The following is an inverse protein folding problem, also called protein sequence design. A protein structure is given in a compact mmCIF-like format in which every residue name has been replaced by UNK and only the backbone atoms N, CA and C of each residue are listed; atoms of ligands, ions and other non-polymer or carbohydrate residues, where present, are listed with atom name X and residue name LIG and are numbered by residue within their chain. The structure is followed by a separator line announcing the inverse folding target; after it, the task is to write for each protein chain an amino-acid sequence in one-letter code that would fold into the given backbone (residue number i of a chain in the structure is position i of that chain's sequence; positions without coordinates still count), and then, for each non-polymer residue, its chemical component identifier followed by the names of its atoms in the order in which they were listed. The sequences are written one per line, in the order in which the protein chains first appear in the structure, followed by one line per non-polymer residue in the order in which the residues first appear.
data_IF_901475970555
#
_entry.id   IF_901475970555
#
_cell.length_a   1.000
_cell.length_b   1.000
_cell.length_c   1.000
_cell.angle_alpha   90.00
_cell.angle_beta   90.00
_cell.angle_gamma   90.00
#
_symmetry.space_group_name_H-M   'P 1'
#
loop_
_entity.id
_entity.type
_entity.pdbx_description
1 polymer ?
#
# COMPACT_ATOMS: atom_id res chain seq x y z
N UNK A 1 -6.13 31.04 -2.83
CA UNK A 1 -5.88 30.61 -1.62
C UNK A 1 -4.58 30.29 -1.56
N UNK A 2 -4.32 29.98 -0.22
CA UNK A 2 -2.82 30.06 -0.19
C UNK A 2 -2.16 28.91 -0.56
N UNK A 3 -1.16 29.24 -1.38
CA UNK A 3 -0.45 28.13 -2.01
C UNK A 3 0.35 26.90 -0.73
N UNK A 4 0.22 26.18 -1.06
CA UNK A 4 0.50 24.77 -0.15
C UNK A 4 1.49 24.31 -0.75
N UNK A 5 2.65 23.42 0.15
CA UNK A 5 3.47 22.77 -0.35
C UNK A 5 3.00 21.22 0.25
N UNK A 6 2.25 20.07 -0.50
CA UNK A 6 2.01 19.15 -0.01
C UNK A 6 2.89 17.83 -0.01
N UNK A 7 3.19 17.08 0.55
CA UNK A 7 4.05 15.70 0.23
C UNK A 7 2.99 14.70 0.26
N UNK A 8 2.96 14.04 -0.64
CA UNK A 8 1.78 13.12 -1.09
C UNK A 8 3.19 11.56 -0.66
N UNK A 9 2.17 10.56 0.25
CA UNK A 9 3.25 9.89 0.65
C UNK A 9 2.64 8.62 -0.27
N UNK A 10 3.35 7.86 -0.94
CA UNK A 10 2.79 6.86 -1.68
C UNK A 10 3.35 5.29 -2.19
N UNK A 11 2.35 4.56 -1.82
CA UNK A 11 3.17 2.89 -1.34
C UNK A 11 2.85 1.81 -3.01
N UNK A 12 3.96 1.66 -3.54
CA UNK A 12 3.79 0.67 -4.76
C UNK A 12 2.51 0.79 -6.36
N UNK A 13 2.40 2.37 -6.23
CA UNK A 13 1.34 3.26 -7.74
C UNK A 13 2.55 3.84 -8.04
N UNK A 14 1.67 5.24 -8.43
CA UNK A 14 2.32 6.40 -8.31
C UNK A 14 3.97 6.64 -8.40
N UNK A 15 4.74 7.42 -9.09
CA UNK A 15 4.37 7.09 -10.58
C UNK A 15 4.72 6.32 -11.54
N UNK A 16 5.39 5.27 -10.87
CA UNK A 16 6.05 3.66 -11.03
C UNK A 16 4.56 2.59 -12.04
N UNK A 17 3.40 2.88 -11.46
CA UNK A 17 2.81 1.74 -11.78
C UNK A 17 1.67 2.17 -12.65
N UNK A 18 0.80 1.86 -13.60
CA UNK A 18 -0.35 2.34 -14.16
C UNK A 18 -1.59 1.65 -13.35
N UNK A 19 -2.68 2.49 -12.81
CA UNK A 19 -3.40 1.62 -12.25
C UNK A 19 -4.92 2.97 -11.81
N UNK A 20 -5.77 2.70 -11.19
CA UNK A 20 -7.01 3.36 -10.87
C UNK A 20 -6.39 4.00 -10.43
N UNK A 21 -5.67 3.92 -9.06
CA UNK A 21 -4.78 5.07 -8.02
C UNK A 21 -4.20 5.65 -8.47
N UNK A 22 -2.92 5.68 -9.31
CA UNK A 22 -1.74 6.16 -10.20
C UNK A 22 -2.34 7.47 -11.19
N UNK A 23 -3.73 6.86 -11.83
CA UNK A 23 -4.41 8.28 -12.67
C UNK A 23 -5.27 9.04 -11.67
N UNK A 24 -6.16 8.87 -10.86
CA UNK A 24 -6.33 9.27 -9.94
C UNK A 24 -5.75 10.35 -9.57
N UNK A 25 -4.48 10.02 -8.85
CA UNK A 25 -2.99 11.13 -8.19
C UNK A 25 -2.41 11.99 -9.31
N UNK A 26 -2.39 10.76 -10.16
CA UNK A 26 -1.91 12.26 -11.44
C UNK A 26 -2.89 13.47 -11.65
N UNK A 27 -4.39 12.90 -11.69
CA UNK A 27 -5.36 13.81 -12.01
C UNK A 27 -5.36 14.65 -11.11
N UNK A 28 -5.62 14.34 -9.84
CA UNK A 28 -5.16 15.27 -8.69
C UNK A 28 -4.18 16.47 -8.56
N UNK A 29 -3.11 15.98 -8.79
CA UNK A 29 -1.59 17.02 -8.99
C UNK A 29 -2.11 17.59 -9.96
N UNK A 30 -2.96 17.29 -11.57
CA UNK A 30 -2.55 18.32 -12.35
C UNK A 30 -3.93 19.07 -12.23
N UNK A 31 -4.94 19.28 -11.63
CA UNK A 31 -5.65 19.87 -11.27
C UNK A 31 -5.37 20.96 -10.35
N UNK A 32 -5.13 20.09 -9.52
CA UNK A 32 -4.19 21.28 -8.47
C UNK A 32 -3.32 22.32 -8.71
N UNK A 33 -3.70 23.18 -9.64
CA UNK A 33 -2.12 23.73 -10.36
C UNK A 33 -1.34 25.04 -9.15
N UNK A 34 -2.41 25.28 -7.86
CA UNK A 34 -2.08 26.45 -6.96
C UNK A 34 -0.83 25.33 -6.58
N UNK A 35 -0.78 24.73 -6.18
CA UNK A 35 0.08 23.97 -4.93
C UNK A 35 1.00 23.31 -5.83
N UNK A 36 2.16 23.24 -4.84
CA UNK A 36 3.36 22.54 -5.21
C UNK A 36 2.78 20.99 -4.51
N UNK A 37 3.52 20.10 -5.19
CA UNK A 37 3.48 18.25 -4.51
C UNK A 37 5.01 18.17 -4.44
N UNK A 38 5.52 17.52 -3.18
CA UNK A 38 6.54 16.78 -2.92
C UNK A 38 6.05 15.25 -2.91
N UNK A 39 6.38 14.11 -4.03
CA UNK A 39 6.50 13.12 -3.70
C UNK A 39 7.01 11.95 -2.93
N UNK A 40 6.74 11.25 -1.82
CA UNK A 40 7.39 10.58 -0.80
C UNK A 40 7.27 9.33 -1.75
N UNK A 41 7.39 8.32 -2.43
CA UNK A 41 7.52 7.03 -2.49
C UNK A 41 8.11 6.01 -2.24
N UNK A 42 7.51 4.87 -1.78
CA UNK A 42 7.95 3.81 -1.17
C UNK A 42 7.68 2.99 -2.36
N UNK A 43 8.94 2.21 -2.49
CA UNK A 43 9.23 0.98 -4.02
C UNK A 43 9.57 -0.43 -2.95
N UNK A 44 9.14 -1.08 -3.47
CA UNK A 44 10.06 -2.95 -3.15
C UNK A 44 10.89 -2.58 -3.51
N UNK A 45 12.19 -1.96 -5.03
CA UNK A 45 13.27 -2.75 -5.40
C UNK A 45 14.04 -1.37 -5.81
N UNK A 46 15.20 -0.91 -5.22
CA UNK A 46 16.05 0.16 -5.67
C UNK A 46 16.42 0.45 -7.48
N UNK A 47 16.05 -0.76 -8.05
CA UNK A 47 16.74 -1.01 -9.25
C UNK A 47 15.16 -0.62 -10.09
N UNK A 48 14.25 -0.18 -9.59
CA UNK A 48 13.22 0.66 -10.34
C UNK A 48 13.16 1.75 -10.06
N UNK A 49 13.99 2.54 -9.36
CA UNK A 49 14.71 4.18 -8.84
C UNK A 49 14.63 4.92 -10.31
N UNK A 50 13.52 5.63 -10.34
CA UNK A 50 13.77 6.97 -11.12
C UNK A 50 12.83 6.19 -12.70
N UNK A 51 11.90 4.97 -12.44
CA UNK A 51 11.45 4.40 -13.84
C UNK A 51 10.26 4.65 -13.52
N UNK A 52 9.62 5.99 -14.04
CA UNK A 52 8.68 6.95 -13.89
C UNK A 52 7.69 6.01 -15.52
N UNK A 53 6.71 5.66 -15.08
CA UNK A 53 5.74 5.51 -15.91
C UNK A 53 4.83 6.61 -16.28
N UNK A 54 4.48 7.49 -15.64
CA UNK A 54 3.96 9.18 -15.86
C UNK A 54 5.34 10.26 -16.44
N UNK A 55 4.39 10.87 -17.26
CA UNK A 55 5.23 12.56 -17.21
C UNK A 55 4.45 13.23 -15.94
N UNK A 56 5.25 13.62 -15.09
CA UNK A 56 5.22 14.70 -14.07
C UNK A 56 4.76 15.75 -14.21
N UNK A 57 3.69 15.87 -13.46
CA UNK A 57 3.27 17.75 -14.10
C UNK A 57 4.22 18.52 -13.15
N UNK A 58 4.24 19.70 -14.11
CA UNK A 58 5.25 20.91 -14.12
C UNK A 58 5.33 21.35 -12.20
N UNK A 59 3.66 21.11 -11.67
CA UNK A 59 4.03 21.57 -10.26
C UNK A 59 4.43 20.33 -9.17
N UNK A 60 4.73 19.62 -9.78
CA UNK A 60 5.79 18.17 -9.20
C UNK A 60 7.01 18.91 -8.64
N UNK A 61 7.69 19.49 -7.30
CA UNK A 61 8.73 20.21 -7.76
C UNK A 61 10.13 19.21 -6.60
N UNK A 62 9.48 17.93 -6.33
CA UNK A 62 10.64 16.79 -5.73
C UNK A 62 10.01 15.95 -5.66
N UNK A 63 11.08 14.89 -5.45
CA UNK A 63 10.77 13.44 -5.76
C UNK A 63 11.59 12.71 -4.84
N UNK A 64 10.96 12.02 -3.64
CA UNK A 64 12.26 11.28 -2.83
C UNK A 64 11.52 9.49 -2.80
N UNK A 65 12.35 8.98 -3.65
CA UNK A 65 12.17 7.66 -3.22
C UNK A 65 13.22 6.83 -2.19
N UNK A 66 12.12 5.96 -1.72
CA UNK A 66 12.84 5.01 -0.66
C UNK A 66 12.47 3.65 -0.82
N UNK A 67 13.44 2.76 -1.04
CA UNK A 67 13.28 0.91 -1.67
C UNK A 67 13.25 0.24 -0.41
N UNK A 68 11.84 -0.58 -0.70
CA UNK A 68 12.56 -1.63 1.12
C UNK A 68 13.40 -2.27 1.13
N UNK A 69 13.92 -2.77 -0.35
CA UNK A 69 15.25 -3.63 -0.13
C UNK A 69 16.86 -3.27 -0.02
N UNK A 70 16.46 -2.05 0.26
CA UNK A 70 17.80 -1.31 0.29
C UNK A 70 17.85 -1.55 2.23
N UNK A 71 16.82 -1.68 3.00
CA UNK A 71 16.91 -2.24 4.22
C UNK A 71 17.62 -3.43 4.51
N UNK A 72 17.73 -4.03 3.52
CA UNK A 72 18.58 -5.53 3.24
C UNK A 72 20.17 -5.70 3.25
N UNK A 73 20.31 -4.17 2.87
CA UNK A 73 21.81 -3.54 2.40
C UNK A 73 22.15 -2.83 3.69
N UNK A 74 21.65 -2.41 4.61
CA UNK A 74 21.88 -1.98 6.00
C UNK A 74 23.44 -2.30 6.32
N UNK A 75 24.54 -2.23 6.31
CA UNK A 75 25.83 -2.94 7.28
C UNK A 75 25.91 -2.27 8.77
N UNK A 76 26.13 -2.73 9.53
CA UNK A 76 26.41 -1.66 10.32
C UNK A 76 27.91 -1.22 10.26
N UNK A 77 27.53 -0.11 10.50
CA UNK A 77 28.69 0.67 10.56
C UNK A 77 29.80 0.44 11.81
N UNK A 78 30.41 -0.36 11.18
CA UNK A 78 31.75 -1.09 11.62
C UNK A 78 32.66 -0.24 12.16
N UNK A 79 33.06 0.27 12.99
CA UNK A 79 33.98 1.31 13.57
C UNK A 79 35.30 0.74 13.53
N UNK A 80 35.83 0.95 12.24
CA UNK A 80 37.73 0.17 11.57
C UNK A 80 38.53 0.07 12.38
N UNK A 81 37.77 0.62 14.00
CA UNK A 81 39.12 1.04 14.87
C UNK A 81 38.52 -0.09 15.93
N UNK A 82 37.78 -1.29 15.83
CA UNK A 82 38.09 -2.67 16.84
C UNK A 82 37.22 -2.43 18.21
N UNK A 83 36.88 -1.02 18.38
CA UNK A 83 35.94 -0.88 19.90
C UNK A 83 34.81 -1.46 19.60
N UNK A 84 34.38 -2.29 20.50
CA UNK A 84 33.63 -3.20 20.98
C UNK A 84 32.31 -1.90 21.02
N UNK A 85 31.18 -2.01 19.99
CA UNK A 85 29.89 -1.25 20.29
C UNK A 85 29.43 -0.93 21.81
N UNK A 86 29.74 0.34 21.65
CA UNK A 86 28.49 0.65 23.09
C UNK A 86 27.32 -0.14 23.21
N UNK A 87 27.01 -1.16 24.06
CA UNK A 87 25.47 -1.58 24.22
C UNK A 87 25.01 -0.54 23.98
N UNK A 88 23.56 -0.46 23.00
CA UNK A 88 22.69 0.91 22.83
C UNK A 88 21.67 0.23 24.20
N UNK A 89 22.28 0.92 25.20
CA UNK A 89 21.00 0.68 26.05
C UNK A 89 19.74 1.57 25.80
N UNK A 90 18.37 0.75 25.66
CA UNK A 90 17.03 1.55 25.79
C UNK A 90 16.91 1.83 26.55
N UNK A 91 15.83 2.72 26.77
CA UNK A 91 15.45 3.03 28.06
C UNK A 91 13.81 1.81 28.29
N UNK A 92 13.51 2.01 29.59
CA UNK A 92 12.31 1.04 29.84
C UNK A 92 11.11 1.56 28.39
N UNK A 93 10.65 2.65 28.47
CA UNK A 93 10.29 3.58 27.38
C UNK A 93 10.32 2.75 25.93
N UNK A 94 11.30 2.82 25.76
CA UNK A 94 12.31 2.68 24.23
C UNK A 94 12.00 0.99 24.01
N UNK A 95 12.31 0.49 25.58
CA UNK A 95 12.04 -1.58 25.15
C UNK A 95 10.82 -1.63 25.35
N UNK A 96 9.70 -0.63 25.94
CA UNK A 96 8.12 -1.14 26.32
C UNK A 96 7.52 -1.35 24.64
N UNK A 97 7.72 0.40 23.92
CA UNK A 97 7.52 0.67 22.53
C UNK A 97 7.69 -0.71 21.25
N UNK A 98 9.31 -0.81 22.31
CA UNK A 98 9.56 -1.64 20.57
C UNK A 98 9.50 -3.28 21.04
N UNK A 99 8.92 -3.57 22.49
CA UNK A 99 8.03 -5.07 23.07
C UNK A 99 6.90 -4.10 22.14
N UNK A 100 6.10 -3.69 22.26
CA UNK A 100 4.84 -3.24 21.92
C UNK A 100 4.50 -3.57 20.11
N UNK A 101 5.39 -3.10 19.59
CA UNK A 101 5.94 -3.11 17.90
C UNK A 101 6.05 -4.54 17.39
N UNK A 102 6.74 -5.46 18.11
CA UNK A 102 7.28 -6.77 18.15
C UNK A 102 5.74 -7.76 17.84
N UNK A 103 4.68 -7.38 19.26
CA UNK A 103 3.89 -7.69 19.37
C UNK A 103 2.64 -7.19 19.15
N UNK A 104 2.52 -6.27 17.73
CA UNK A 104 1.78 -5.26 17.19
C UNK A 104 0.65 -5.27 17.63
N UNK A 105 1.13 -4.69 18.75
CA UNK A 105 -0.27 -4.02 19.97
C UNK A 105 -0.34 -2.51 19.52
N UNK A 106 0.21 -1.99 20.83
CA UNK A 106 0.23 -0.33 20.46
C UNK A 106 1.25 0.56 20.91
N UNK A 107 2.18 0.24 20.19
CA UNK A 107 3.19 0.82 20.53
C UNK A 107 3.39 2.65 20.17
N UNK A 108 4.17 3.37 21.18
CA UNK A 108 4.36 4.85 20.72
C UNK A 108 5.21 5.57 20.13
N UNK A 109 3.95 5.40 18.93
CA UNK A 109 5.13 6.05 17.53
C UNK A 109 5.77 7.35 17.99
N UNK A 110 5.30 8.60 19.03
CA UNK A 110 6.36 9.37 18.72
C UNK A 110 8.15 8.71 19.53
N UNK A 111 7.51 7.74 20.79
CA UNK A 111 9.03 7.25 20.80
C UNK A 111 9.84 6.26 19.87
N UNK A 112 9.28 6.03 19.16
CA UNK A 112 10.02 4.89 18.25
C UNK A 112 10.20 6.06 16.74
N UNK A 113 9.88 7.40 16.94
CA UNK A 113 10.28 8.78 15.68
C UNK A 113 11.39 8.68 16.72
N UNK A 114 11.61 9.32 17.47
CA UNK A 114 12.26 9.93 18.57
C UNK A 114 13.69 9.27 18.60
N UNK A 115 13.60 8.05 18.50
CA UNK A 115 14.86 6.75 18.44
C UNK A 115 15.17 6.46 17.01
N UNK A 116 14.56 6.47 15.90
CA UNK A 116 15.09 6.14 14.57
C UNK A 116 14.72 7.42 14.05
N UNK A 117 14.56 8.16 13.93
CA UNK A 117 14.77 9.66 13.02
C UNK A 117 15.54 10.60 14.20
N UNK A 118 14.82 11.00 15.37
CA UNK A 118 15.97 12.43 15.90
C UNK A 118 17.11 11.38 15.85
N UNK A 119 17.73 10.60 17.07
CA UNK A 119 18.42 10.21 17.32
C UNK A 119 19.18 9.44 16.56
N UNK A 120 18.59 8.59 14.97
CA UNK A 120 19.67 8.26 13.90
C UNK A 120 19.84 6.73 14.18
N UNK A 121 19.45 6.06 15.02
CA UNK A 121 19.60 4.57 15.66
C UNK A 121 19.69 4.03 14.60
N UNK A 122 20.45 3.10 14.32
CA UNK A 122 20.36 2.15 13.40
C UNK A 122 19.55 0.96 13.24
N UNK A 123 18.78 0.71 12.40
CA UNK A 123 17.76 -0.93 12.55
C UNK A 123 18.04 -2.00 13.29
N UNK A 124 19.25 -2.07 12.63
CA UNK A 124 20.54 -3.22 12.93
C UNK A 124 20.50 -3.25 14.42
N UNK A 125 20.72 -2.27 14.99
CA UNK A 125 21.42 -2.02 16.24
C UNK A 125 20.22 -2.99 17.34
N UNK A 126 18.95 -2.02 16.75
CA UNK A 126 17.45 -3.27 17.66
C UNK A 126 17.67 -4.56 17.30
N UNK A 127 17.60 -5.15 16.40
CA UNK A 127 17.23 -6.65 15.95
C UNK A 127 18.86 -7.35 15.97
N UNK A 128 20.13 -7.08 16.83
CA UNK A 128 21.20 -7.60 16.86
C UNK A 128 21.15 -7.67 18.76
N UNK A 129 20.36 -7.23 19.42
CA UNK A 129 20.25 -6.67 20.44
C UNK A 129 20.32 -7.61 21.79
N UNK A 130 20.24 -7.84 22.73
CA UNK A 130 19.67 -8.70 23.71
C UNK A 130 18.48 -8.86 24.00
N UNK A 131 17.46 -6.90 24.30
CA UNK A 131 16.43 -7.27 23.95
C UNK A 131 15.60 -7.68 23.40
N UNK A 132 15.92 -7.52 21.74
CA UNK A 132 15.07 -8.01 20.99
C UNK A 132 15.33 -9.57 21.09
N UNK A 133 16.49 -10.41 21.22
CA UNK A 133 16.53 -11.98 21.65
C UNK A 133 15.67 -11.95 22.99
N UNK A 134 15.26 -11.06 23.82
CA UNK A 134 14.94 -11.42 25.01
C UNK A 134 13.44 -11.68 24.61
N UNK A 135 12.71 -10.51 23.86
CA UNK A 135 11.42 -9.95 23.37
C UNK A 135 11.09 -11.59 23.01
N UNK A 136 11.82 -11.67 21.90
CA UNK A 136 11.74 -12.91 20.96
C UNK A 136 11.05 -14.64 21.62
N UNK A 137 12.39 -14.49 22.75
CA UNK A 137 12.32 -16.03 23.51
C UNK A 137 10.53 -15.81 24.50
N UNK A 138 10.46 -14.87 24.92
CA UNK A 138 9.54 -14.74 25.59
C UNK A 138 8.30 -15.25 24.81
N UNK A 139 7.85 -14.46 23.47
CA UNK A 139 6.69 -14.60 22.74
C UNK A 139 6.98 -15.82 22.50
N UNK A 140 7.87 -16.15 21.80
CA UNK A 140 8.09 -17.71 21.76
C UNK A 140 7.82 -18.66 22.23
N UNK A 141 8.06 -18.94 23.76
CA UNK A 141 7.71 -19.61 24.93
C UNK A 141 6.13 -19.32 24.95
N UNK A 142 5.75 -18.22 25.12
CA UNK A 142 3.85 -17.80 25.00
C UNK A 142 2.99 -18.45 24.17
N UNK A 143 3.50 -17.55 22.84
CA UNK A 143 2.92 -18.02 21.96
C UNK A 143 2.70 -19.17 20.92
N UNK A 144 4.38 -19.04 20.91
CA UNK A 144 4.90 -20.25 19.69
C UNK A 144 5.35 -21.20 19.74
N UNK A 145 5.24 -21.81 21.26
CA UNK A 145 5.59 -23.17 21.85
C UNK A 145 6.21 -24.35 20.88
N UNK A 146 5.76 -24.34 19.46
CA UNK A 146 5.89 -25.02 18.76
C UNK A 146 6.21 -25.13 17.70
N UNK A 147 6.97 -23.50 17.18
CA UNK A 147 7.81 -23.40 16.16
C UNK A 147 9.15 -23.19 16.51
N UNK A 148 10.07 -23.33 15.60
CA UNK A 148 11.71 -22.91 15.35
C UNK A 148 11.73 -21.98 15.51
N UNK A 149 12.34 -21.67 16.48
CA UNK A 149 13.20 -20.09 16.81
C UNK A 149 13.71 -19.68 16.11
N UNK A 150 14.34 -19.96 14.72
CA UNK A 150 14.70 -19.87 13.74
C UNK A 150 13.99 -18.87 12.35
N UNK A 151 12.62 -19.34 12.56
CA UNK A 151 11.55 -19.08 11.79
C UNK A 151 10.97 -18.12 12.62
N UNK A 152 10.76 -18.19 14.00
CA UNK A 152 10.29 -16.81 14.58
C UNK A 152 11.17 -15.44 14.65
N UNK A 153 12.48 -15.90 14.17
CA UNK A 153 13.48 -14.77 14.22
C UNK A 153 13.21 -14.15 12.98
N UNK A 154 13.34 -15.33 11.28
CA UNK A 154 13.18 -14.30 10.14
C UNK A 154 11.67 -14.03 10.13
N UNK A 155 11.12 -14.35 10.68
CA UNK A 155 9.51 -14.08 10.60
C UNK A 155 9.58 -12.34 11.29
N UNK A 156 9.99 -12.53 12.29
CA UNK A 156 10.14 -11.11 13.24
C UNK A 156 10.77 -9.85 12.39
N UNK A 157 12.22 -10.26 12.30
CA UNK A 157 13.22 -9.69 11.44
C UNK A 157 12.34 -9.22 10.25
N UNK A 158 11.69 -9.61 9.24
CA UNK A 158 10.75 -9.28 7.85
C UNK A 158 10.10 -8.60 8.12
N UNK A 159 9.54 -8.22 9.28
CA UNK A 159 8.42 -7.51 9.63
C UNK A 159 9.06 -6.36 10.10
N UNK A 160 9.93 -6.50 10.95
CA UNK A 160 10.38 -5.16 11.68
C UNK A 160 11.28 -4.20 10.68
N UNK A 161 12.31 -4.91 9.73
CA UNK A 161 13.19 -4.27 9.42
C UNK A 161 13.02 -3.04 8.44
N UNK A 162 11.75 -3.51 7.80
CA UNK A 162 11.29 -2.58 6.91
C UNK A 162 10.83 -1.05 7.75
N UNK A 163 9.71 -1.31 8.55
CA UNK A 163 9.54 -0.21 9.57
C UNK A 163 10.33 0.42 10.13
N UNK A 164 11.58 -0.14 11.05
CA UNK A 164 12.80 0.96 11.73
C UNK A 164 13.79 1.27 10.55
N UNK A 165 13.59 0.43 9.09
CA UNK A 165 14.09 1.74 8.50
C UNK A 165 13.57 2.53 7.97
N UNK A 166 12.62 2.63 7.56
CA UNK A 166 11.67 3.75 7.08
C UNK A 166 11.52 5.13 8.01
N UNK A 167 11.36 4.65 9.16
CA UNK A 167 11.84 5.11 10.86
C UNK A 167 13.07 6.37 10.78
N UNK A 168 13.61 6.04 10.12
CA UNK A 168 15.38 6.56 9.92
C UNK A 168 15.15 7.13 8.65
N UNK A 169 14.47 7.32 7.82
CA UNK A 169 14.14 7.86 6.32
C UNK A 169 14.60 9.48 6.94
N UNK A 170 14.47 10.29 5.61
CA UNK A 170 15.06 11.71 5.53
C UNK A 170 12.88 12.16 5.09
N UNK A 171 13.02 13.08 5.43
CA UNK A 171 11.59 13.25 5.67
C UNK A 171 11.58 14.88 4.95
N UNK A 172 10.97 15.00 3.15
CA UNK A 172 10.95 15.78 2.88
C UNK A 172 9.96 17.08 3.67
N UNK A 173 10.48 18.53 3.53
CA UNK A 173 9.80 19.22 4.06
C UNK A 173 8.52 20.01 2.99
N UNK A 174 7.76 20.02 4.02
CA UNK A 174 6.06 20.09 3.64
C UNK A 174 5.11 20.82 4.51
N UNK A 175 3.67 21.96 3.82
CA UNK A 175 2.88 22.36 4.75
C UNK A 175 1.40 21.04 5.21
N UNK A 176 1.64 19.94 4.68
CA UNK A 176 0.76 18.70 5.15
C UNK A 176 1.44 17.34 4.13
N UNK A 177 1.08 16.45 5.07
CA UNK A 177 1.79 15.25 4.27
C UNK A 177 0.62 14.15 4.54
N UNK A 178 0.03 13.59 2.97
CA UNK A 178 -1.31 13.39 2.31
C UNK A 178 -0.85 11.38 1.87
N UNK A 179 -1.41 11.09 3.05
CA UNK A 179 -1.33 9.72 2.67
C UNK A 179 -2.33 9.06 1.86
N UNK A 180 -1.99 8.09 0.96
CA UNK A 180 -2.75 7.43 -0.27
C UNK A 180 -2.82 6.07 0.31
N UNK A 181 -2.72 5.64 1.15
CA UNK A 181 -2.82 4.58 2.08
C UNK A 181 -2.66 3.84 3.03
N UNK A 182 -3.03 3.61 4.22
CA UNK A 182 -2.35 3.14 5.63
C UNK A 182 -1.21 2.13 5.37
N UNK A 183 -0.78 1.50 6.09
CA UNK A 183 0.66 0.68 6.33
C UNK A 183 1.63 1.48 6.15
N UNK A 184 2.57 1.41 5.54
CA UNK A 184 4.00 2.10 5.11
C UNK A 184 3.99 3.58 4.90
N UNK A 185 3.31 3.87 3.95
CA UNK A 185 2.53 5.30 3.49
C UNK A 185 2.13 6.21 4.66
N UNK A 186 0.99 5.72 5.25
CA UNK A 186 0.75 5.49 6.56
C UNK A 186 1.53 6.09 7.55
N UNK A 187 2.67 5.58 7.81
CA UNK A 187 3.68 5.39 8.60
C UNK A 187 4.45 6.29 8.57
N UNK A 188 4.76 6.69 7.69
CA UNK A 188 5.52 7.73 6.47
C UNK A 188 4.82 9.10 6.87
N UNK A 189 3.49 9.37 6.19
CA UNK A 189 3.27 10.18 6.70
C UNK A 189 3.03 10.81 7.99
N UNK A 190 2.60 9.45 9.09
CA UNK A 190 2.79 10.03 10.71
C UNK A 190 4.14 10.58 10.76
N UNK A 191 5.40 10.44 10.47
CA UNK A 191 6.51 10.43 10.65
C UNK A 191 6.68 11.94 10.28
N UNK A 192 6.53 12.24 9.42
CA UNK A 192 6.54 13.43 8.35
C UNK A 192 5.60 14.69 9.37
N UNK A 193 4.45 14.50 9.91
CA UNK A 193 3.60 15.02 10.80
C UNK A 193 3.98 15.24 11.93
N UNK A 194 5.18 14.46 12.99
CA UNK A 194 5.86 14.71 14.19
C UNK A 194 6.52 15.18 13.66
N UNK A 195 7.67 14.99 13.18
CA UNK A 195 9.05 16.21 12.29
C UNK A 195 8.62 17.28 12.41
N UNK A 196 7.73 17.98 11.27
CA UNK A 196 7.37 19.08 10.88
C UNK A 196 6.00 19.48 12.02
N UNK A 197 5.44 19.09 12.71
CA UNK A 197 3.94 19.31 13.89
C UNK A 197 3.18 20.08 12.33
N UNK A 198 3.06 18.86 11.51
CA UNK A 198 1.93 19.57 10.16
C UNK A 198 1.02 18.58 10.14
N UNK A 199 -0.16 18.96 9.88
CA UNK A 199 -1.38 17.87 9.63
C UNK A 199 -0.93 16.53 8.56
N UNK A 200 -1.61 15.64 8.87
CA UNK A 200 -1.60 14.29 8.55
C UNK A 200 -2.97 14.19 7.72
N UNK A 201 -2.95 13.67 6.46
CA UNK A 201 -4.11 13.31 5.78
C UNK A 201 -4.06 12.53 5.27
N UNK A 202 -4.98 11.44 5.13
CA UNK A 202 -5.36 10.20 4.79
C UNK A 202 -6.74 10.17 3.58
N UNK A 203 -6.43 9.80 2.27
CA UNK A 203 -7.37 9.23 1.74
C UNK A 203 -7.02 7.37 1.21
N UNK A 204 -8.05 6.76 1.65
CA UNK A 204 -8.28 5.06 0.91
C UNK A 204 -9.05 4.83 0.16
N UNK A 205 -8.31 4.30 -1.75
CA UNK A 205 -8.62 4.03 -2.66
C UNK A 205 -9.67 2.82 -2.28
N UNK A 206 -9.06 1.77 -1.34
CA UNK A 206 -9.70 0.34 -1.14
C UNK A 206 -9.09 0.30 0.43
N UNK A 207 -9.98 -0.58 1.26
CA UNK A 207 -9.05 -0.85 2.47
C UNK A 207 -8.36 -1.63 2.52
N UNK A 208 -6.94 -1.18 3.29
CA UNK A 208 -5.58 -1.84 3.10
C UNK A 208 -5.65 -2.93 3.69
N UNK A 209 -6.17 -3.06 4.99
CA UNK A 209 -5.82 -3.96 6.10
C UNK A 209 -6.54 -5.03 5.36
N UNK A 210 -7.92 -4.65 4.82
CA UNK A 210 -8.85 -5.84 4.15
C UNK A 210 -7.56 -6.76 3.09
N UNK A 211 -7.03 -6.09 2.42
CA UNK A 211 -6.36 -6.52 1.07
C UNK A 211 -4.91 -6.90 1.48
N UNK A 212 -4.83 -6.45 2.36
CA UNK A 212 -3.64 -7.25 3.38
C UNK A 212 -3.92 -8.74 3.97
N UNK A 213 -4.68 -8.84 4.62
CA UNK A 213 -5.36 -9.57 5.18
C UNK A 213 -5.70 -11.10 4.22
N UNK A 214 -6.11 -10.55 3.41
CA UNK A 214 -6.91 -11.48 2.17
C UNK A 214 -5.25 -11.95 1.38
N UNK A 215 -4.48 -11.12 1.15
CA UNK A 215 -3.06 -11.39 0.61
C UNK A 215 -2.40 -12.86 1.56
N UNK A 216 -2.31 -12.20 2.67
CA UNK A 216 -1.69 -13.22 3.83
C UNK A 216 -2.22 -14.34 4.34
N UNK A 217 -3.46 -14.14 4.01
CA UNK A 217 -4.49 -15.82 4.22
C UNK A 217 -4.06 -16.53 2.94
N UNK A 218 -4.01 -15.54 1.55
CA UNK A 218 -3.76 -16.79 0.94
C UNK A 218 -1.51 -17.14 0.33
N UNK A 219 -0.94 -16.32 0.83
CA UNK A 219 0.07 -16.46 0.66
C UNK A 219 0.70 -17.70 1.75
N UNK A 220 0.87 -18.16 0.66
CA UNK A 220 2.13 -19.59 0.67
C UNK A 220 3.62 -19.58 1.24
N UNK A 221 4.23 -18.17 0.85
CA UNK A 221 5.47 -17.95 1.56
C UNK A 221 5.45 -17.54 3.20
N UNK A 222 4.13 -16.80 3.81
CA UNK A 222 3.64 -17.11 4.96
C UNK A 222 3.85 -18.41 5.83
N UNK A 223 4.27 -18.61 6.80
CA UNK A 223 4.22 -19.56 7.95
C UNK A 223 2.69 -19.77 8.33
N UNK A 224 1.88 -20.53 8.46
CA UNK A 224 0.68 -20.77 9.22
C UNK A 224 0.69 -19.64 10.19
N UNK A 225 1.47 -20.27 11.21
CA UNK A 225 1.18 -20.07 12.78
C UNK A 225 1.24 -18.37 12.72
N UNK A 226 2.17 -17.60 11.65
CA UNK A 226 2.64 -16.43 11.67
C UNK A 226 1.68 -15.36 11.27
N UNK A 227 0.51 -16.09 10.26
CA UNK A 227 -0.55 -15.35 9.57
C UNK A 227 -1.37 -14.43 10.50
N UNK A 228 -1.78 -14.88 11.64
CA UNK A 228 -2.16 -14.00 12.56
C UNK A 228 -1.42 -12.28 13.19
N UNK A 229 -0.24 -12.91 13.37
CA UNK A 229 1.02 -11.72 13.56
C UNK A 229 1.11 -10.79 12.46
N UNK A 230 1.37 -11.06 10.98
CA UNK A 230 1.22 -10.62 9.84
C UNK A 230 -0.30 -9.45 9.76
N UNK A 231 -1.20 -10.38 9.85
CA UNK A 231 -2.45 -9.02 9.71
C UNK A 231 -2.33 -8.17 11.10
N UNK A 232 -1.95 -8.63 12.31
CA UNK A 232 -1.91 -7.76 13.21
C UNK A 232 -1.46 -6.92 12.94
N UNK A 233 -0.13 -6.94 12.07
CA UNK A 233 1.21 -6.19 11.89
C UNK A 233 0.22 -4.68 11.04
N UNK A 234 -0.31 -5.57 10.27
CA UNK A 234 -0.81 -4.40 9.48
C UNK A 234 -1.63 -3.34 9.51
N UNK A 235 -2.73 -4.25 10.98
CA UNK A 235 -3.81 -3.20 11.43
C UNK A 235 -3.38 -2.21 12.38
N UNK A 236 -2.16 -2.68 12.92
CA UNK A 236 -1.61 -1.83 14.15
C UNK A 236 -0.76 -0.74 13.02
N UNK A 237 -0.17 -0.89 12.29
CA UNK A 237 0.33 0.55 11.16
C UNK A 237 -0.86 1.24 10.97
N UNK A 238 -1.80 0.53 10.23
CA UNK A 238 -3.33 1.84 10.39
C UNK A 238 -3.85 2.46 11.06
N UNK A 239 -3.86 1.79 12.06
CA UNK A 239 -4.01 2.44 13.37
C UNK A 239 -3.25 3.55 14.00
N UNK A 240 -2.28 3.69 13.39
CA UNK A 240 -1.37 4.85 13.80
C UNK A 240 -1.58 5.80 12.78
N UNK A 241 -1.92 5.89 11.54
CA UNK A 241 -2.39 6.37 10.80
C UNK A 241 -3.57 7.34 11.05
N UNK A 242 -4.64 6.45 11.55
CA UNK A 242 -6.29 6.71 11.89
C UNK A 242 -5.74 7.81 13.13
N UNK A 243 -5.21 7.22 13.78
CA UNK A 243 -5.17 7.83 15.25
C UNK A 243 -4.35 9.20 15.26
N UNK A 244 -3.37 9.90 14.25
CA UNK A 244 -2.73 10.82 13.35
C UNK A 244 -3.29 11.54 12.66
N UNK A 245 -4.29 11.09 12.17
CA UNK A 245 -4.85 11.92 10.76
C UNK A 245 -5.74 12.73 11.39
N UNK A 246 -5.97 14.19 11.04
CA UNK A 246 -6.51 14.96 11.10
C UNK A 246 -7.89 15.00 10.15
N UNK A 247 -7.85 14.26 9.29
CA UNK A 247 -8.93 14.00 8.05
C UNK A 247 -8.65 12.51 7.53
N UNK A 248 -9.69 11.79 7.34
CA UNK A 248 -9.63 10.49 6.89
C UNK A 248 -10.99 10.37 5.90
N UNK A 249 -10.45 10.38 4.08
CA UNK A 249 -11.39 9.78 3.20
C UNK A 249 -11.58 9.09 2.67
N UNK A 250 -12.41 8.08 1.93
CA UNK A 250 -13.10 7.17 1.19
C UNK A 250 -13.87 7.53 0.09
N UNK A 251 -13.83 6.59 -0.97
CA UNK A 251 -14.26 6.86 -1.49
C UNK A 251 -16.03 6.67 -1.98
N UNK A 252 -16.93 6.17 -0.75
CA UNK A 252 -17.77 5.20 -0.49
C UNK A 252 -18.15 5.08 1.10
N UNK A 253 -19.31 5.24 0.88
CA UNK A 253 -20.00 4.68 2.54
C UNK A 253 -19.13 4.14 3.30
N UNK A 254 -19.67 2.92 2.30
CA UNK A 254 -19.16 0.71 3.07
C UNK A 254 -17.50 1.02 3.17
N UNK A 255 -16.91 2.05 2.73
CA UNK A 255 -15.30 2.37 2.95
C UNK A 255 -15.01 2.76 4.58
N UNK A 256 -15.91 3.94 4.34
CA UNK A 256 -15.92 4.57 5.75
C UNK A 256 -16.74 4.22 6.73
N UNK A 257 -17.80 3.16 6.78
CA UNK A 257 -17.76 2.20 8.09
C UNK A 257 -17.08 1.10 8.25
N UNK A 258 -16.41 1.03 7.20
CA UNK A 258 -15.04 0.09 7.32
C UNK A 258 -14.08 0.73 8.49
N UNK A 259 -13.62 1.55 8.07
CA UNK A 259 -12.94 2.50 8.59
C UNK A 259 -12.73 2.63 9.95
N UNK A 260 -14.32 2.84 10.26
CA UNK A 260 -14.73 3.59 11.38
C UNK A 260 -14.88 2.10 12.35
N UNK A 261 -14.87 0.71 11.77
CA UNK A 261 -15.19 -0.88 12.56
C UNK A 261 -13.79 -1.11 12.99
N UNK A 262 -12.90 -0.70 12.20
CA UNK A 262 -11.89 -0.77 12.34
C UNK A 262 -10.50 0.18 13.28
N UNK A 263 -11.52 1.04 14.25
CA UNK A 263 -10.88 2.28 15.14
C UNK A 263 -10.46 3.29 14.48
N UNK A 264 -11.09 3.95 13.43
CA UNK A 264 -10.82 5.59 12.76
C UNK A 264 -12.20 6.14 13.55
N UNK A 265 -11.59 7.13 14.06
CA UNK A 265 -12.80 8.15 14.29
C UNK A 265 -13.57 8.87 13.28
N UNK A 266 -14.98 8.49 13.87
CA UNK A 266 -15.75 8.50 12.91
C UNK A 266 -16.07 10.39 12.75
N UNK A 267 -15.85 10.63 13.56
CA UNK A 267 -15.53 12.31 13.37
C UNK A 267 -14.52 13.01 12.31
N UNK A 268 -13.50 12.42 12.15
CA UNK A 268 -12.51 12.27 10.97
C UNK A 268 -12.99 12.04 10.02
N UNK A 269 -13.53 10.85 9.52
CA UNK A 269 -14.03 9.89 8.63
C UNK A 269 -15.15 11.40 7.58
N UNK A 270 -14.81 11.44 6.24
CA UNK A 270 -15.59 11.96 5.18
C UNK A 270 -15.26 10.85 3.80
N UNK A 271 -17.17 11.00 2.91
CA UNK A 271 -16.91 10.67 1.64
C UNK A 271 -16.10 11.58 0.71
N UNK A 272 -15.48 11.45 0.16
CA UNK A 272 -15.31 12.15 -0.95
C UNK A 272 -14.91 11.01 -2.48
N UNK A 273 -16.41 11.00 -3.26
CA UNK A 273 -16.33 10.45 -4.14
C UNK A 273 -15.48 10.82 -5.93
N UNK A 274 -14.92 9.51 -6.16
CA UNK A 274 -14.49 9.76 -7.45
C UNK A 274 -14.92 10.75 -8.43
N UNK A 275 -14.25 11.32 -9.82
CA UNK A 275 -15.18 11.94 -10.86
C UNK A 275 -14.46 11.45 -12.20
N UNK A 276 -15.22 11.69 -12.93
CA UNK A 276 -14.90 11.30 -14.31
C UNK A 276 -14.75 13.25 -15.25
N UNK A 277 -14.13 13.29 -15.96
CA UNK A 277 -14.06 14.65 -17.43
C UNK A 277 -15.48 14.12 -17.89
N UNK A 278 -16.43 14.68 -17.88
CA UNK A 278 -17.76 14.08 -18.17
C UNK A 278 -18.22 15.16 -19.48
N UNK A 279 -17.06 16.30 -19.41
CA UNK A 279 -17.40 17.22 -20.68
C UNK A 279 -16.25 16.77 -21.72
N UNK A 280 -15.38 16.26 -21.80
CA UNK A 280 -14.38 15.37 -22.52
C UNK A 280 -14.88 14.34 -22.96
N UNK A 281 -15.20 13.20 -21.97
CA UNK A 281 -16.03 12.45 -22.66
C UNK A 281 -17.10 12.00 -23.08
N UNK A 282 -18.31 13.25 -22.85
CA UNK A 282 -19.13 12.81 -23.75
C UNK A 282 -19.26 13.47 -25.34
N UNK A 283 -18.28 14.29 -25.54
CA UNK A 283 -17.62 14.18 -26.92
C UNK A 283 -17.44 13.33 -27.76
N UNK A 284 -16.73 12.09 -27.28
CA UNK A 284 -16.16 11.21 -27.73
C UNK A 284 -17.78 10.38 -28.98
N UNK A 285 -17.38 10.19 -30.15
CA UNK A 285 -18.94 10.23 -30.95
C UNK A 285 -18.94 8.95 -30.24
N UNK A 286 -20.53 8.49 -30.83
CA UNK A 286 -20.93 6.67 -30.45
C UNK A 286 -20.53 6.07 -31.93
N UNK A 287 -20.33 4.88 -31.63
CA UNK A 287 -20.12 3.75 -33.00
C UNK A 287 -21.34 4.11 -33.77
N UNK A 288 -20.92 3.83 -35.17
CA UNK A 288 -21.83 3.74 -36.21
C UNK A 288 -22.79 2.49 -36.21
N UNK A 289 -23.84 2.59 -36.59
CA UNK A 289 -24.81 1.88 -36.16
C UNK A 289 -24.68 0.31 -37.46
N UNK A 290 -24.11 -0.93 -36.63
CA UNK A 290 -23.87 -1.80 -37.68
C UNK A 290 -24.72 -3.10 -36.91
N UNK A 291 -26.16 -3.04 -36.42
CA UNK A 291 -26.89 -4.06 -35.94
C UNK A 291 -26.67 -4.96 -34.55
N UNK A 292 -24.96 -4.90 -34.27
CA UNK A 292 -24.51 -5.36 -33.06
C UNK A 292 -24.83 -4.16 -31.71
N UNK A 293 -25.06 -4.98 -30.50
CA UNK A 293 -25.02 -4.52 -29.42
C UNK A 293 -23.24 -4.66 -28.85
N UNK A 294 -22.54 -3.99 -28.48
CA UNK A 294 -21.45 -4.16 -27.95
C UNK A 294 -21.42 -3.98 -26.32
N UNK A 295 -20.86 -4.61 -25.87
CA UNK A 295 -20.72 -4.95 -24.34
C UNK A 295 -19.58 -4.72 -24.20
N UNK A 296 -18.46 -3.07 -23.30
CA UNK A 296 -17.15 -3.52 -23.15
C UNK A 296 -16.45 -3.70 -21.53
N UNK A 297 -15.89 -3.77 -21.11
CA UNK A 297 -15.63 -4.38 -19.73
C UNK A 297 -14.60 -3.92 -19.80
N UNK A 298 -13.83 -2.93 -18.86
CA UNK A 298 -11.89 -2.49 -18.94
C UNK A 298 -11.57 -2.76 -17.79
N UNK A 299 -10.87 -4.46 -17.60
CA UNK A 299 -10.48 -4.50 -16.35
C UNK A 299 -9.17 -5.47 -16.81
N UNK A 300 -8.30 -5.54 -15.48
CA UNK A 300 -7.42 -6.47 -15.55
C UNK A 300 -7.60 -8.10 -15.15
N UNK A 301 -7.44 -8.88 -16.08
CA UNK A 301 -7.56 -10.65 -15.87
C UNK A 301 -6.60 -11.29 -14.78
N UNK A 302 -7.87 -10.41 -13.83
CA UNK A 302 -7.00 -11.11 -12.45
C UNK A 302 -8.19 -11.63 -11.26
N UNK A 303 -8.43 -13.12 -10.33
CA UNK A 303 -9.11 -13.39 -9.37
C UNK A 303 -9.82 -12.10 -8.98
N UNK A 304 -9.47 -11.38 -8.56
CA UNK A 304 -10.45 -10.61 -7.84
C UNK A 304 -11.10 -9.33 -8.68
N UNK A 305 -11.16 -9.65 -10.18
CA UNK A 305 -12.28 -8.93 -11.00
C UNK A 305 -13.41 -10.35 -11.79
N UNK A 306 -13.22 -11.23 -11.03
CA UNK A 306 -13.94 -12.23 -11.04
C UNK A 306 -14.88 -12.07 -12.68
N UNK A 307 -13.92 -12.39 -13.81
CA UNK A 307 -14.45 -12.63 -14.84
C UNK A 307 -14.67 -13.70 -15.29
N UNK A 308 -14.91 -14.88 -14.91
CA UNK A 308 -15.81 -16.20 -15.10
C UNK A 308 -16.81 -15.75 -14.79
N UNK A 309 -16.97 -15.10 -13.84
CA UNK A 309 -19.32 -15.11 -13.99
C UNK A 309 -19.44 -14.15 -15.04
N UNK A 310 -18.64 -12.93 -15.33
CA UNK A 310 -18.53 -12.12 -16.52
C UNK A 310 -18.98 -12.92 -17.67
N UNK A 311 -17.86 -13.84 -17.71
CA UNK A 311 -18.09 -15.02 -18.93
C UNK A 311 -19.18 -15.76 -18.91
N UNK A 312 -19.39 -16.32 -17.63
CA UNK A 312 -21.02 -17.32 -17.16
C UNK A 312 -22.10 -16.56 -18.02
N UNK A 313 -22.43 -14.79 -17.30
CA UNK A 313 -23.13 -14.22 -17.61
C UNK A 313 -23.64 -13.76 -19.42
N UNK A 314 -22.66 -13.34 -19.99
CA UNK A 314 -22.39 -12.92 -21.49
C UNK A 314 -22.76 -14.62 -22.11
N UNK A 315 -22.44 -15.80 -21.06
CA UNK A 315 -22.99 -17.01 -22.18
C UNK A 315 -24.50 -17.07 -22.32
N UNK A 316 -25.00 -17.03 -20.74
CA UNK A 316 -26.67 -16.14 -20.76
C UNK A 316 -27.48 -15.39 -21.72
N UNK A 317 -26.38 -14.34 -21.48
CA UNK A 317 -27.11 -13.61 -22.46
C UNK A 317 -27.16 -14.21 -24.02
N UNK A 318 -25.72 -14.27 -24.94
CA UNK A 318 -25.88 -14.60 -25.91
C UNK A 318 -26.55 -15.62 -26.45
N UNK A 319 -27.02 -16.76 -25.51
CA UNK A 319 -28.27 -17.79 -25.76
C UNK A 319 -29.44 -16.93 -25.91
N UNK A 320 -29.76 -15.85 -25.57
CA UNK A 320 -31.15 -15.19 -25.77
C UNK A 320 -31.24 -13.33 -27.25
N UNK A 321 -29.74 -13.67 -27.32
CA UNK A 321 -29.38 -12.34 -28.10
C UNK A 321 -28.52 -12.65 -29.25
N UNK A 322 -28.82 -12.77 -30.27
CA UNK A 322 -27.79 -13.65 -31.44
C UNK A 322 -26.86 -12.42 -31.69
N UNK A 323 -26.93 -11.15 -31.63
CA UNK A 323 -26.13 -9.68 -32.04
C UNK A 323 -25.83 -8.72 -30.66
N UNK A 324 -25.30 -9.90 -30.33
CA UNK A 324 -24.51 -9.18 -28.54
C UNK A 324 -23.22 -9.56 -28.51
N UNK A 325 -21.92 -8.88 -28.25
CA UNK A 325 -20.53 -9.13 -28.67
C UNK A 325 -20.27 -8.20 -27.13
N UNK A 326 -19.11 -8.86 -26.22
CA UNK A 326 -18.40 -9.04 -24.89
C UNK A 326 -16.81 -8.51 -25.55
N UNK A 327 -16.18 -7.30 -25.37
CA UNK A 327 -15.03 -7.18 -25.58
C UNK A 327 -14.26 -7.01 -23.92
N UNK A 328 -13.42 -7.45 -23.21
CA UNK A 328 -12.73 -7.32 -22.44
C UNK A 328 -11.33 -7.23 -22.70
N UNK A 329 -11.04 -5.52 -22.30
CA UNK A 329 -10.21 -4.83 -22.52
C UNK A 329 -9.55 -4.87 -21.21
N UNK A 330 -8.08 -5.01 -21.34
CA UNK A 330 -7.28 -5.30 -19.93
C UNK A 330 -5.90 -6.48 -20.37
N UNK A 331 -4.89 -5.41 -19.58
CA UNK A 331 -3.65 -6.81 -19.68
C UNK A 331 -3.90 -8.31 -18.64
N UNK A 332 -3.37 -9.33 -18.53
CA UNK A 332 -3.21 -10.40 -17.89
C UNK A 332 -2.22 -10.08 -16.43
N UNK A 333 -2.56 -9.80 -15.31
CA UNK A 333 -1.67 -10.10 -13.84
C UNK A 333 -1.72 -11.24 -13.33
N UNK A 334 -2.36 -12.12 -13.51
CA UNK A 334 -2.47 -13.53 -13.06
C UNK A 334 -2.56 -14.56 -14.96
N UNK A 335 -1.76 -15.04 -15.01
CA UNK A 335 -1.62 -16.06 -16.32
C UNK A 335 -2.43 -17.12 -15.86
N UNK A 336 -1.99 -17.57 -14.40
CA UNK A 336 -3.07 -18.90 -14.31
C UNK A 336 -4.55 -18.68 -14.55
N UNK A 337 -5.01 -17.98 -14.09
CA UNK A 337 -6.24 -17.09 -13.68
C UNK A 337 -6.81 -17.06 -15.04
N UNK A 338 -6.02 -16.45 -16.23
CA UNK A 338 -6.20 -15.90 -17.45
C UNK A 338 -6.47 -16.82 -18.38
N UNK A 339 -5.47 -18.16 -18.16
CA UNK A 339 -5.84 -19.10 -19.24
C UNK A 339 -6.90 -20.17 -18.47
N UNK A 340 -7.09 -19.93 -17.35
CA UNK A 340 -8.80 -20.53 -17.00
C UNK A 340 -9.78 -20.13 -17.54
N UNK A 341 -9.45 -18.48 -17.85
CA UNK A 341 -10.98 -17.75 -18.37
C UNK A 341 -11.05 -18.30 -19.92
N UNK A 342 -9.62 -18.50 -20.52
CA UNK A 342 -9.86 -18.88 -21.80
C UNK A 342 -10.18 -19.80 -21.97
N UNK A 343 -10.28 -21.01 -20.93
CA UNK A 343 -10.48 -22.17 -21.00
C UNK A 343 -12.05 -22.14 -21.31
N UNK A 344 -12.27 -22.01 -20.11
CA UNK A 344 -14.11 -21.14 -19.93
C UNK A 344 -14.66 -20.67 -21.23
N UNK A 345 -13.89 -19.90 -21.79
CA UNK A 345 -14.82 -19.49 -23.47
C UNK A 345 -14.62 -20.47 -24.07
N UNK A 346 -14.05 -21.12 -24.31
CA UNK A 346 -13.71 -22.79 -25.17
C UNK A 346 -14.91 -23.46 -24.77
N UNK A 347 -14.58 -23.96 -23.34
CA UNK A 347 -15.33 -24.67 -23.13
C UNK A 347 -17.18 -24.50 -23.35
N UNK A 348 -17.34 -23.57 -23.22
CA UNK A 348 -18.64 -22.98 -23.64
C UNK A 348 -19.32 -22.39 -24.76
N UNK A 349 -18.55 -22.76 -26.08
CA UNK A 349 -18.37 -22.44 -27.10
C UNK A 349 -19.00 -20.79 -27.63
N UNK A 350 -18.10 -19.91 -26.53
CA UNK A 350 -18.50 -18.43 -26.93
C UNK A 350 -18.11 -17.91 -28.06
N UNK A 351 -18.44 -17.62 -29.42
CA UNK A 351 -18.09 -17.00 -30.00
C UNK A 351 -17.54 -15.48 -30.26
N UNK A 352 -18.74 -14.72 -29.51
CA UNK A 352 -18.41 -13.42 -29.60
C UNK A 352 -18.23 -12.26 -28.37
N UNK A 353 -16.96 -13.27 -27.72
CA UNK A 353 -16.50 -12.82 -26.99
C UNK A 353 -15.06 -12.34 -27.10
N UNK A 354 -14.21 -11.26 -27.35
CA UNK A 354 -13.43 -11.39 -27.14
C UNK A 354 -12.22 -10.55 -26.03
N UNK A 355 -10.81 -11.24 -25.66
CA UNK A 355 -9.91 -10.74 -25.17
C UNK A 355 -9.07 -9.58 -25.87
N UNK A 356 -9.34 -8.23 -25.60
CA UNK A 356 -8.17 -7.23 -26.43
C UNK A 356 -7.32 -7.06 -25.84
N UNK A 357 -6.76 -7.59 -24.85
CA UNK A 357 -5.71 -7.38 -24.37
C UNK A 357 -5.28 -5.87 -24.01
N UNK A 358 -3.81 -5.09 -23.20
CA UNK A 358 -3.97 -3.87 -22.81
C UNK A 358 -4.10 -3.18 -24.22
N UNK A 359 -5.42 -1.94 -24.28
CA UNK A 359 -4.99 -0.78 -24.79
C UNK A 359 -5.10 0.10 -24.12
N UNK A 360 -4.16 1.38 -24.78
CA UNK A 360 -3.65 2.59 -24.52
C UNK A 360 -5.02 3.93 -24.66
#
# INVERSE_FOLDING_TARGET
MRELRICLVLEGCYPYVHGGVSTWMHQYITVMKEHEFVLWVIGAHACDRGKFVYELPDNVVEVHEVFLDDALKLKEHGNQNGQLHRINHFSEEETKSLRELMECSHPDWEVLFHLYHDRKMNPMSFLKSEQFLNILTESCLEKYPYIAFADAFHTMRSMLLPVLYLLGSEVPQADTYHAISTGYGGLLACLGGYVYRRPVLLTEHGIYTREREEEIIRAKWVIPSFKKQWISFFYMLSEAIYKRAFRVTSLFTNAMLTQIQIGCDAEKCRVIENGIDYDRLSQIPLKEEDGWIDIGAVVRLAPIKDIKTMIYAFYELSSRMENVRLHILGGVDDEEYADECYALVKQLDIKNLVFTGRVD
#
